data_IF_551326229063
#
_entry.id   IF_551326229063
#
_cell.length_a   1.000
_cell.length_b   1.000
_cell.length_c   1.000
_cell.angle_alpha   90.00
_cell.angle_beta   90.00
_cell.angle_gamma   90.00
#
_symmetry.space_group_name_H-M   'P 1'
#
loop_
_entity.id
_entity.type
_entity.pdbx_description
1 polymer ?
#
# COMPACT_ATOMS: atom_id res chain seq x y z
N UNK A 1 -2.60 13.83 5.04
CA UNK A 1 -2.27 12.63 3.80
C UNK A 1 -2.49 11.20 4.19
N UNK A 2 -2.94 10.49 3.18
CA UNK A 2 -3.22 9.26 3.60
C UNK A 2 -1.66 8.16 3.46
N UNK A 3 -1.15 7.40 4.64
CA UNK A 3 -0.03 6.58 4.30
C UNK A 3 -0.49 5.37 4.66
N UNK A 4 0.03 4.63 4.65
CA UNK A 4 0.51 2.80 4.94
C UNK A 4 1.18 2.52 5.97
N UNK A 5 0.69 2.20 7.39
CA UNK A 5 1.34 1.83 8.25
C UNK A 5 1.90 0.43 8.24
N UNK A 6 3.22 0.15 8.04
CA UNK A 6 3.46 -1.12 7.59
C UNK A 6 4.27 -2.04 8.62
N UNK A 7 3.68 -1.65 9.87
CA UNK A 7 3.77 -2.27 11.18
C UNK A 7 2.15 -3.24 11.14
N UNK A 8 1.42 -2.55 11.14
CA UNK A 8 0.00 -2.60 11.05
C UNK A 8 -0.54 -2.45 10.13
N UNK A 9 -0.77 -2.66 8.83
CA UNK A 9 -1.14 -2.76 7.37
C UNK A 9 -2.14 -1.79 7.52
N UNK A 10 -2.74 -0.95 8.26
CA UNK A 10 -3.50 -0.06 8.03
C UNK A 10 -3.01 1.38 7.72
N UNK A 11 -4.26 2.16 6.96
CA UNK A 11 -3.83 3.04 6.38
C UNK A 11 -4.26 4.21 7.17
N UNK A 12 -3.17 5.32 7.86
CA UNK A 12 -3.33 6.50 9.02
C UNK A 12 -3.35 7.77 8.01
N UNK A 13 -3.75 8.70 8.60
CA UNK A 13 -4.31 10.13 7.86
C UNK A 13 -2.58 10.98 8.75
N UNK A 14 -1.51 11.74 8.23
CA UNK A 14 -0.69 12.03 8.82
C UNK A 14 -0.03 13.35 8.04
N UNK A 15 0.02 14.42 8.67
CA UNK A 15 0.57 15.95 8.28
C UNK A 15 1.94 15.24 7.47
N UNK A 16 1.95 15.95 6.35
CA UNK A 16 3.22 15.29 5.58
C UNK A 16 4.69 15.96 5.84
N UNK A 17 4.39 17.40 6.87
CA UNK A 17 5.07 18.33 7.03
C UNK A 17 6.07 18.24 8.62
N UNK A 18 5.55 17.13 8.97
CA UNK A 18 5.77 16.56 10.78
C UNK A 18 6.14 15.05 10.44
N UNK A 19 5.98 14.48 9.24
CA UNK A 19 5.98 12.98 9.35
C UNK A 19 7.36 12.45 8.85
N UNK A 20 8.19 12.17 8.59
CA UNK A 20 8.91 10.95 7.91
C UNK A 20 8.36 9.51 7.42
N UNK A 21 8.12 9.62 5.83
CA UNK A 21 8.14 8.93 5.33
C UNK A 21 8.85 8.25 4.30
N UNK A 22 9.12 7.15 3.66
CA UNK A 22 8.93 6.90 2.19
C UNK A 22 8.06 6.90 1.17
N UNK A 23 8.49 7.33 0.40
CA UNK A 23 7.35 7.00 -0.96
C UNK A 23 8.48 5.62 -1.78
N UNK A 24 7.46 4.55 -1.67
CA UNK A 24 7.36 3.12 -2.27
C UNK A 24 7.00 3.66 -3.64
N UNK A 25 7.75 4.13 -4.60
CA UNK A 25 7.68 3.99 -6.09
C UNK A 25 8.19 3.02 -6.46
N UNK A 26 7.79 1.52 -7.07
CA UNK A 26 8.72 0.93 -7.90
C UNK A 26 7.67 0.64 -9.19
N UNK A 27 8.23 0.36 -10.19
CA UNK A 27 8.18 -0.11 -11.55
C UNK A 27 7.74 -1.24 -11.49
N UNK A 28 6.81 -2.33 -11.45
CA UNK A 28 6.79 -3.70 -11.22
C UNK A 28 6.72 -4.01 -13.40
N UNK A 29 7.23 -3.19 -13.93
CA UNK A 29 7.59 -3.08 -15.48
C UNK A 29 6.87 -1.71 -15.97
N UNK A 30 7.25 -1.74 -17.39
CA UNK A 30 7.19 0.00 -18.54
C UNK A 30 5.59 -0.06 -17.63
N UNK A 31 4.62 -0.59 -17.20
CA UNK A 31 3.21 -0.41 -17.57
C UNK A 31 3.31 -0.19 -15.48
N UNK A 32 2.57 1.11 -14.90
CA UNK A 32 2.43 1.15 -13.71
C UNK A 32 0.88 0.60 -13.03
N UNK A 33 0.86 -0.39 -12.13
CA UNK A 33 -0.08 -0.91 -11.68
C UNK A 33 -1.32 -0.29 -11.54
N UNK A 34 -1.99 -0.19 -11.56
CA UNK A 34 -3.13 0.16 -11.59
C UNK A 34 -3.98 -0.18 -10.58
N UNK A 35 -4.77 0.39 -9.53
CA UNK A 35 -5.64 0.61 -8.38
C UNK A 35 -6.59 -0.81 -8.63
N UNK A 36 -6.92 -1.36 -9.94
CA UNK A 36 -7.51 -2.52 -9.52
C UNK A 36 -6.74 -3.96 -9.85
N UNK A 37 -5.41 -4.05 -10.46
CA UNK A 37 -4.01 -4.86 -9.99
C UNK A 37 -4.25 -4.69 -8.21
N UNK A 38 -4.06 -3.35 -7.62
CA UNK A 38 -3.87 -3.59 -6.40
C UNK A 38 -4.65 -4.20 -5.88
N UNK A 39 -5.78 -4.11 -5.65
CA UNK A 39 -7.46 -4.71 -4.91
C UNK A 39 -7.15 -5.71 -5.54
N UNK A 40 -7.23 -6.59 -6.47
CA UNK A 40 -7.01 -8.19 -6.92
C UNK A 40 -5.85 -8.72 -6.60
N UNK A 41 -4.48 -8.08 -5.88
CA UNK A 41 -3.71 -8.87 -5.40
C UNK A 41 -4.27 -9.11 -3.74
N UNK A 42 -4.81 -7.66 -3.39
CA UNK A 42 -5.70 -7.67 -1.88
C UNK A 42 -6.16 -8.73 -1.49
N UNK A 43 -7.24 -8.94 -2.90
CA UNK A 43 -8.49 -9.81 -2.73
C UNK A 43 -7.78 -11.01 -2.88
N UNK A 44 -6.25 -11.83 -3.01
CA UNK A 44 -5.95 -13.33 -3.16
C UNK A 44 -5.60 -13.30 -1.77
N UNK A 45 -5.72 -12.08 -0.75
CA UNK A 45 -5.39 -12.39 0.50
C UNK A 45 -6.30 -12.22 1.71
N UNK A 46 -5.91 -13.36 2.43
CA UNK A 46 -7.32 -13.09 3.70
C UNK A 46 -6.58 -11.69 4.43
N UNK A 47 -8.09 -11.68 5.66
CA UNK A 47 -7.96 -10.36 6.23
C UNK A 47 -6.18 -10.22 7.23
N UNK A 48 -6.02 -11.80 7.02
CA UNK A 48 -4.76 -11.55 8.03
C UNK A 48 -3.48 -11.40 7.33
N UNK A 49 -3.55 -11.17 5.76
CA UNK A 49 -2.29 -10.94 5.08
C UNK A 49 -0.86 -12.11 4.61
N UNK A 50 -2.41 -13.36 4.38
CA UNK A 50 -2.10 -14.80 4.03
C UNK A 50 -2.76 -15.16 2.59
N UNK A 51 -1.76 -15.55 2.03
CA UNK A 51 -2.70 -16.39 0.66
C UNK A 51 -4.02 -16.76 1.06
N UNK A 52 -4.87 -16.81 0.23
CA UNK A 52 -5.79 -17.49 0.42
C UNK A 52 -5.87 -19.27 -0.44
#
# INVERSE_FOLDING_TARGET
>A
MRLLDVWTGQFVEKDPKKTQYAILSHMWDEVEQTYQDVRDIQQSYSSQGRPL
#
